data_IF_207860478949
#
_entry.id   IF_207860478949
#
_cell.length_a   1.000
_cell.length_b   1.000
_cell.length_c   1.000
_cell.angle_alpha   90.00
_cell.angle_beta   90.00
_cell.angle_gamma   90.00
#
_symmetry.space_group_name_H-M   'P 1'
#
loop_
_entity.id
_entity.type
_entity.pdbx_description
1 polymer ?
#
# COMPACT_ATOMS: atom_id res chain seq x y z
N UNK A 1 2.30 -18.65 -16.06
CA UNK A 1 3.97 -19.48 -15.78
C UNK A 1 4.37 -18.32 -16.87
N UNK A 2 4.52 -18.42 -18.34
CA UNK A 2 5.68 -17.48 -19.16
C UNK A 2 5.21 -15.85 -18.14
N UNK A 3 3.61 -15.23 -17.77
CA UNK A 3 4.03 -13.74 -16.78
C UNK A 3 4.78 -13.99 -15.73
N UNK A 4 4.79 -15.24 -14.99
CA UNK A 4 5.47 -14.95 -13.77
C UNK A 4 7.08 -14.66 -14.39
N UNK A 5 7.67 -15.97 -14.93
CA UNK A 5 8.82 -16.05 -15.30
C UNK A 5 9.20 -14.52 -15.68
N UNK A 6 8.77 -13.77 -16.93
CA UNK A 6 8.29 -12.62 -16.91
C UNK A 6 8.82 -11.54 -16.12
N UNK A 7 8.00 -11.49 -14.93
CA UNK A 7 7.69 -10.87 -13.41
C UNK A 7 9.65 -11.07 -13.27
N UNK A 8 9.69 -12.61 -12.65
CA UNK A 8 11.29 -12.36 -12.58
C UNK A 8 12.48 -12.16 -13.32
N UNK A 9 12.52 -12.09 -14.23
CA UNK A 9 13.11 -11.04 -15.46
C UNK A 9 13.34 -9.83 -15.24
N UNK A 10 12.02 -8.73 -15.31
CA UNK A 10 11.53 -7.75 -14.70
C UNK A 10 12.74 -7.27 -13.71
N UNK A 11 12.31 -8.13 -12.36
CA UNK A 11 12.97 -7.54 -11.25
C UNK A 11 14.61 -8.14 -11.03
N UNK A 12 15.06 -9.29 -11.73
CA UNK A 12 16.38 -9.29 -12.36
C UNK A 12 17.36 -8.37 -12.56
N UNK A 13 16.64 -7.68 -13.69
CA UNK A 13 17.26 -6.49 -14.58
C UNK A 13 17.02 -5.79 -13.69
N UNK A 14 16.22 -4.79 -12.95
CA UNK A 14 15.81 -3.91 -11.86
C UNK A 14 16.85 -4.45 -10.85
N UNK A 15 17.11 -4.99 -9.88
CA UNK A 15 18.34 -5.46 -9.11
C UNK A 15 19.78 -5.35 -9.81
N UNK A 16 19.97 -5.99 -11.11
CA UNK A 16 21.31 -5.77 -11.52
C UNK A 16 21.57 -3.72 -12.01
N UNK A 17 20.64 -3.28 -12.50
CA UNK A 17 20.63 -1.96 -12.64
C UNK A 17 20.70 -0.99 -11.09
N UNK A 18 20.48 -1.57 -10.11
CA UNK A 18 20.78 -1.24 -8.46
C UNK A 18 22.12 -1.92 -8.08
N UNK A 19 22.60 -2.38 -8.60
CA UNK A 19 24.19 -3.51 -8.07
C UNK A 19 25.11 -2.85 -8.97
N UNK A 20 25.11 -2.62 -10.61
CA UNK A 20 25.98 -1.87 -11.36
C UNK A 20 26.40 -0.64 -11.21
N UNK A 21 25.28 0.24 -10.52
CA UNK A 21 24.92 1.80 -10.86
C UNK A 21 25.22 2.62 -8.94
N UNK A 22 25.99 2.73 -8.48
CA UNK A 22 25.93 3.31 -7.39
C UNK A 22 25.57 4.70 -7.27
N UNK A 23 25.11 5.02 -8.19
CA UNK A 23 23.92 6.55 -8.26
C UNK A 23 22.76 5.69 -8.87
N UNK A 24 22.33 4.68 -8.23
CA UNK A 24 20.80 4.34 -8.78
C UNK A 24 20.10 4.58 -8.26
N UNK A 25 20.79 5.13 -6.81
CA UNK A 25 19.74 5.34 -5.54
C UNK A 25 19.45 6.81 -5.56
N UNK A 26 19.89 7.75 -6.37
CA UNK A 26 19.82 9.19 -6.67
C UNK A 26 18.56 9.12 -7.41
N UNK A 27 17.71 9.74 -7.37
CA UNK A 27 16.25 9.96 -7.82
C UNK A 27 16.06 10.01 -9.49
N UNK A 28 17.84 10.98 -10.23
CA UNK A 28 17.58 11.02 -11.20
C UNK A 28 18.18 9.73 -12.24
N UNK A 29 18.52 8.98 -12.16
CA UNK A 29 18.77 7.66 -12.64
C UNK A 29 17.16 7.50 -13.69
N UNK A 30 17.26 7.73 -14.83
CA UNK A 30 16.08 8.18 -15.76
C UNK A 30 15.63 6.71 -16.56
N UNK A 31 16.94 5.89 -16.42
CA UNK A 31 16.64 4.26 -16.82
C UNK A 31 15.73 3.97 -15.70
N UNK A 32 16.28 3.47 -14.77
CA UNK A 32 15.62 2.63 -13.43
C UNK A 32 14.25 3.28 -13.29
N UNK A 33 14.33 4.67 -13.09
CA UNK A 33 12.38 5.02 -13.21
C UNK A 33 11.63 4.86 -14.36
N UNK A 34 12.71 3.91 -15.81
CA UNK A 34 11.59 4.28 -16.89
C UNK A 34 11.50 2.69 -16.84
N UNK A 35 12.31 1.38 -16.46
CA UNK A 35 12.09 0.12 -15.83
C UNK A 35 11.20 -0.30 -14.87
N UNK A 36 11.02 0.96 -13.79
CA UNK A 36 10.16 0.96 -12.64
C UNK A 36 8.65 0.96 -13.49
N UNK A 37 8.36 2.20 -14.30
CA UNK A 37 7.34 2.64 -14.81
C UNK A 37 6.88 1.46 -15.64
N UNK A 38 7.80 0.88 -16.47
CA UNK A 38 7.62 -0.55 -17.48
C UNK A 38 7.23 -1.70 -16.93
N UNK A 39 7.74 -2.15 -15.42
CA UNK A 39 7.50 -3.03 -15.02
C UNK A 39 5.95 -2.98 -14.24
N UNK A 40 5.23 -1.54 -14.02
CA UNK A 40 4.32 -1.77 -13.38
C UNK A 40 3.61 -1.30 -14.66
N UNK A 41 3.65 -0.97 -15.89
CA UNK A 41 2.86 -1.27 -16.86
C UNK A 41 2.40 -2.96 -17.38
N UNK A 42 3.43 -3.63 -17.04
CA UNK A 42 3.58 -5.05 -17.17
C UNK A 42 2.43 -5.32 -16.08
N UNK A 43 2.89 -5.24 -15.00
CA UNK A 43 1.44 -5.67 -13.88
C UNK A 43 0.34 -5.46 -13.84
N UNK A 44 -0.06 -4.09 -14.48
CA UNK A 44 -1.28 -3.80 -14.75
C UNK A 44 -2.16 -4.43 -15.78
N UNK A 45 -1.60 -4.57 -17.08
CA UNK A 45 -1.64 -5.19 -18.14
C UNK A 45 -1.80 -6.96 -17.64
N UNK A 46 -0.92 -7.21 -17.24
CA UNK A 46 -0.77 -8.74 -17.03
C UNK A 46 -1.84 -9.20 -15.78
N UNK A 47 -2.49 -8.35 -14.93
CA UNK A 47 -3.14 -8.30 -13.81
C UNK A 47 -3.99 -10.06 -13.77
N UNK A 48 -4.82 -9.95 -14.97
CA UNK A 48 -6.09 -11.41 -14.60
C UNK A 48 -5.03 -12.52 -15.26
N UNK A 49 -3.87 -12.65 -15.75
CA UNK A 49 -2.91 -13.60 -16.34
C UNK A 49 -1.57 -14.03 -14.60
N UNK A 50 -1.40 -12.85 -13.91
CA UNK A 50 -1.31 -13.53 -13.22
C UNK A 50 -1.42 -13.78 -12.11
N UNK A 51 -1.27 -14.78 -11.45
CA UNK A 51 -1.57 -15.78 -10.48
C UNK A 51 -0.82 -14.51 -8.79
N UNK A 52 -1.85 -14.29 -8.15
CA UNK A 52 -1.92 -13.54 -7.03
C UNK A 52 -0.97 -13.90 -6.39
N UNK A 53 -0.79 -15.09 -5.64
CA UNK A 53 -0.23 -15.42 -4.43
C UNK A 53 1.47 -15.55 -5.00
N UNK A 54 1.23 -15.94 -6.38
CA UNK A 54 2.89 -16.30 -6.34
C UNK A 54 3.76 -15.08 -6.39
N UNK A 55 2.82 -14.26 -7.29
CA UNK A 55 3.49 -12.65 -7.14
C UNK A 55 3.62 -11.85 -6.63
N UNK A 56 2.69 -12.08 -5.75
CA UNK A 56 3.20 -11.23 -4.00
C UNK A 56 4.10 -11.53 -3.23
N UNK A 57 3.94 -13.01 -3.41
CA UNK A 57 5.29 -13.93 -2.96
C UNK A 57 6.39 -13.68 -3.59
N UNK A 58 6.58 -13.52 -4.88
CA UNK A 58 7.84 -13.14 -5.45
C UNK A 58 8.49 -11.45 -5.26
N UNK A 59 7.34 -10.65 -5.29
CA UNK A 59 7.54 -9.17 -5.40
C UNK A 59 8.38 -9.23 -3.70
N UNK A 60 7.45 -9.88 -2.39
CA UNK A 60 8.15 -9.87 -1.34
C UNK A 60 9.62 -10.27 -1.30
N UNK A 61 9.80 -11.54 -1.94
CA UNK A 61 11.04 -12.06 -2.12
C UNK A 61 12.06 -11.09 -2.69
N UNK A 62 11.81 -10.57 -3.28
CA UNK A 62 12.83 -9.21 -3.80
C UNK A 62 13.06 -7.79 -3.24
N UNK A 63 12.24 -7.55 -1.98
CA UNK A 63 12.16 -6.60 -0.77
C UNK A 63 11.26 -5.46 -2.05
N UNK A 64 11.01 -5.63 -2.72
CA UNK A 64 9.95 -4.91 -3.71
C UNK A 64 8.78 -4.14 -3.41
N UNK A 65 8.87 -3.54 -1.74
CA UNK A 65 7.17 -3.34 -1.25
C UNK A 65 6.61 -2.12 -2.10
N UNK A 66 6.75 -1.23 -2.88
CA UNK A 66 6.41 -0.27 -3.91
C UNK A 66 5.44 -1.16 -4.67
N UNK A 67 6.19 -2.24 -5.10
CA UNK A 67 5.34 -2.97 -6.53
C UNK A 67 4.88 -3.77 -5.97
N UNK A 68 4.66 -4.10 -4.82
CA UNK A 68 3.97 -5.05 -4.15
C UNK A 68 2.77 -4.56 -3.48
N UNK A 69 2.41 -3.56 -2.96
CA UNK A 69 1.16 -2.31 -2.73
C UNK A 69 0.79 -1.87 -4.23
N UNK A 70 1.85 -1.94 -4.94
CA UNK A 70 0.56 -1.56 -6.51
C UNK A 70 -0.02 -2.59 -6.85
N UNK A 71 0.71 -4.09 -6.96
CA UNK A 71 -0.04 -4.73 -7.43
C UNK A 71 -1.46 -5.22 -6.41
N UNK A 72 -1.24 -5.26 -5.36
CA UNK A 72 -2.08 -5.54 -3.72
C UNK A 72 -3.57 -4.08 -4.69
N UNK A 73 -3.10 -3.45 -4.89
CA UNK A 73 -3.82 -2.19 -5.02
C UNK A 73 -4.75 -2.57 -6.58
N UNK A 74 -4.31 -3.10 -7.70
CA UNK A 74 -5.04 -3.73 -8.66
C UNK A 74 -5.66 -5.11 -8.27
N UNK A 75 -5.24 -5.85 -7.56
CA UNK A 75 -6.09 -6.96 -7.25
C UNK A 75 -6.70 -6.95 -6.16
N UNK A 76 -7.24 -5.73 -5.69
CA UNK A 76 -8.18 -4.68 -4.42
C UNK A 76 -8.14 -5.66 -3.76
N UNK A 77 -6.93 -5.92 -2.88
CA UNK A 77 -6.56 -6.39 -1.46
C UNK A 77 -5.67 -4.90 -0.97
N UNK A 78 -6.89 -4.24 -0.47
CA UNK A 78 -6.98 -3.15 0.48
C UNK A 78 -6.07 -3.44 1.61
N UNK A 79 -6.61 -4.39 2.19
CA UNK A 79 -5.75 -4.86 3.64
C UNK A 79 -4.56 -4.60 3.67
N UNK A 80 -3.86 -5.05 2.42
CA UNK A 80 -2.44 -5.17 2.54
C UNK A 80 -1.68 -3.61 2.39
N UNK A 81 -2.59 -3.01 1.41
CA UNK A 81 -2.38 -2.08 0.94
C UNK A 81 -2.21 -0.67 2.59
N UNK A 82 -3.42 -1.18 3.15
CA UNK A 82 -3.78 -0.20 4.19
C UNK A 82 -2.34 -0.17 5.67
N UNK A 83 -2.37 -1.77 5.94
CA UNK A 83 -1.09 -1.94 6.58
C UNK A 83 -0.24 -1.55 6.08
N UNK A 84 0.58 -1.47 4.98
CA UNK A 84 1.48 -0.40 4.60
C UNK A 84 1.88 0.75 4.71
N UNK A 85 0.78 1.27 3.81
CA UNK A 85 0.36 2.98 4.27
C UNK A 85 0.69 3.36 5.79
N UNK A 86 -0.06 2.61 6.38
CA UNK A 86 0.22 2.81 8.26
C UNK A 86 1.32 2.63 8.86
N UNK A 87 2.07 1.64 8.61
CA UNK A 87 3.43 1.26 8.66
C UNK A 87 4.20 2.41 8.10
N UNK A 88 4.24 2.85 7.45
CA UNK A 88 4.62 4.00 6.26
C UNK A 88 4.20 5.34 7.06
N UNK A 89 3.23 5.52 8.03
CA UNK A 89 2.90 6.85 8.59
C UNK A 89 1.87 8.17 7.78
N UNK A 90 1.45 7.11 6.57
CA UNK A 90 1.03 8.19 5.55
C UNK A 90 -0.53 7.76 5.79
N UNK A 91 -0.95 8.43 6.70
CA UNK A 91 -2.29 8.43 7.16
C UNK A 91 -3.15 9.03 6.02
N UNK A 92 -2.92 9.92 4.89
CA UNK A 92 -3.45 10.60 4.77
C UNK A 92 -4.04 9.71 3.36
N UNK A 93 -2.70 8.89 2.70
CA UNK A 93 -2.62 7.90 1.53
C UNK A 93 -3.58 6.23 2.37
N UNK A 94 -3.88 6.22 3.62
CA UNK A 94 -4.77 4.93 3.78
C UNK A 94 -5.89 5.57 3.84
N UNK A 95 -6.57 6.71 4.22
CA UNK A 95 -8.05 7.39 4.46
C UNK A 95 -8.54 7.24 2.72
N UNK A 96 -7.34 7.83 1.69
CA UNK A 96 -7.38 7.99 0.71
C UNK A 96 -8.13 6.28 -0.16
N UNK A 97 -7.20 5.39 0.09
CA UNK A 97 -8.16 3.72 -0.25
C UNK A 97 -8.66 3.67 0.51
N UNK A 98 -8.97 4.04 1.85
CA UNK A 98 -10.59 3.79 2.75
C UNK A 98 -11.93 4.49 2.10
N UNK A 99 -11.56 5.53 1.22
CA UNK A 99 -12.60 6.65 0.63
C UNK A 99 -13.27 5.62 -0.63
N UNK A 100 -12.33 4.87 -1.13
CA UNK A 100 -12.82 3.87 -2.47
C UNK A 100 -14.13 3.33 -2.26
N UNK A 101 -15.24 4.00 -3.40
CA UNK A 101 -16.58 3.03 -3.22
C UNK A 101 -15.97 1.30 -3.35
N UNK A 102 -15.17 0.38 -3.49
CA UNK A 102 -15.16 -1.17 -3.66
C UNK A 102 -14.76 -1.39 -2.23
N UNK A 103 -14.02 -0.64 -1.15
CA UNK A 103 -13.56 -0.89 0.53
C UNK A 103 -14.71 -1.48 1.15
N UNK A 104 -15.15 -2.49 1.73
CA UNK A 104 -15.43 -2.84 3.03
C UNK A 104 -15.44 -1.64 3.81
N UNK A 105 -16.37 -0.91 4.43
CA UNK A 105 -16.73 -0.58 5.79
C UNK A 105 -15.92 -1.21 7.04
N UNK A 106 -15.80 -2.74 6.75
CA UNK A 106 -15.25 -3.39 8.04
C UNK A 106 -13.59 -2.95 8.22
N UNK A 107 -12.92 -3.01 6.88
CA UNK A 107 -11.46 -2.24 6.86
C UNK A 107 -11.45 -1.44 7.96
N UNK A 108 -12.20 -0.13 8.18
CA UNK A 108 -12.43 1.22 8.22
C UNK A 108 -12.72 1.05 10.04
N UNK A 109 -13.01 0.08 10.50
CA UNK A 109 -13.59 -0.13 11.43
C UNK A 109 -11.91 -0.85 12.34
N UNK A 110 -11.83 -1.59 11.28
CA UNK A 110 -10.34 -2.94 11.89
C UNK A 110 -8.94 -1.59 11.94
N UNK A 111 -9.16 -0.70 11.10
CA UNK A 111 -7.75 0.20 11.18
C UNK A 111 -7.93 1.90 12.08
N UNK A 112 -9.66 1.73 12.82
CA UNK A 112 -9.56 3.09 13.14
C UNK A 112 -8.66 2.90 14.32
N UNK A 113 -8.31 2.11 15.40
CA UNK A 113 -7.27 2.61 15.89
C UNK A 113 -6.03 3.12 15.45
N UNK A 114 -5.38 2.34 14.72
CA UNK A 114 -4.13 2.47 14.07
C UNK A 114 -3.93 4.09 13.69
N UNK A 115 -5.15 4.28 12.77
CA UNK A 115 -5.58 6.03 11.71
C UNK A 115 -5.07 7.02 12.89
N UNK A 116 -6.34 6.85 14.08
CA UNK A 116 -6.81 8.29 14.70
C UNK A 116 -5.02 7.96 15.69
N UNK A 117 -4.40 7.05 16.28
CA UNK A 117 -2.89 7.36 16.74
C UNK A 117 -2.26 7.79 15.92
N UNK A 118 -2.20 7.61 14.53
CA UNK A 118 -1.29 8.18 13.63
C UNK A 118 -1.49 9.76 13.07
N UNK A 119 -2.68 9.99 12.95
CA UNK A 119 -3.77 11.27 12.22
C UNK A 119 -5.07 11.38 13.01
N UNK A 120 -5.04 11.63 14.40
CA UNK A 120 -6.70 12.28 14.74
C UNK A 120 -7.48 12.91 14.00
N UNK A 121 -6.84 13.90 13.53
CA UNK A 121 -7.36 14.95 12.93
C UNK A 121 -8.16 14.60 11.69
N UNK A 122 -7.25 14.13 10.87
CA UNK A 122 -7.66 13.48 9.01
C UNK A 122 -8.35 12.63 9.34
N UNK A 123 -8.26 11.72 10.41
CA UNK A 123 -8.87 10.74 10.55
C UNK A 123 -10.20 11.23 10.69
N UNK A 124 -11.03 11.77 12.17
CA UNK A 124 -12.06 12.05 12.19
C UNK A 124 -12.81 12.90 11.36
N UNK A 125 -11.98 13.89 10.67
CA UNK A 125 -12.56 13.89 9.39
C UNK A 125 -12.75 13.46 8.41
N UNK A 126 -12.49 12.39 7.92
CA UNK A 126 -13.22 11.39 6.87
C UNK A 126 -13.95 10.53 7.75
N UNK A 127 -14.03 10.76 8.70
CA UNK A 127 -15.06 9.45 9.49
C UNK A 127 -16.40 10.52 9.28
N UNK A 128 -15.94 12.04 9.38
CA UNK A 128 -17.46 12.82 9.46
C UNK A 128 -17.82 13.28 8.01
N UNK A 129 -16.80 12.60 6.87
CA UNK A 129 -17.05 12.67 5.53
C UNK A 129 -18.13 11.34 4.94
N UNK A 130 -18.14 10.47 5.94
CA UNK A 130 -18.33 9.06 5.78
C UNK A 130 -19.54 9.02 6.62
N UNK A 131 -20.83 9.00 5.34
CA UNK A 131 -22.24 9.28 6.20
C UNK A 131 -22.89 7.88 6.24
N UNK A 132 -21.84 6.38 6.01
CA UNK A 132 -22.41 5.37 6.29
C UNK A 132 -21.88 4.55 7.67
N UNK A 133 -20.81 5.24 8.13
CA UNK A 133 -19.98 4.83 9.39
C UNK A 133 -21.30 4.89 10.67
N UNK A 134 -20.93 3.47 11.57
CA UNK A 134 -21.57 3.57 12.68
C UNK A 134 -20.81 4.15 13.77
N UNK A 135 -20.97 5.52 14.46
CA UNK A 135 -20.02 5.78 15.42
C UNK A 135 -19.80 5.00 16.84
N UNK A 136 -20.83 4.21 17.18
CA UNK A 136 -20.62 3.21 17.81
C UNK A 136 -19.25 2.26 18.09
N UNK A 137 -19.37 1.91 16.87
CA UNK A 137 -18.30 0.74 16.57
C UNK A 137 -17.00 1.64 16.59
N UNK A 138 -17.03 2.85 16.43
CA UNK A 138 -15.44 3.91 16.69
C UNK A 138 -15.28 4.01 17.96
N UNK A 139 -16.41 4.11 19.01
CA UNK A 139 -15.84 4.56 20.16
C UNK A 139 -14.44 3.55 20.87
N UNK A 140 -14.30 2.16 20.58
CA UNK A 140 -13.07 1.48 21.43
C UNK A 140 -11.72 2.16 20.53
N UNK A 141 -12.06 2.78 19.59
CA UNK A 141 -10.95 3.49 18.91
C UNK A 141 -10.25 4.66 19.59
N UNK A 142 -11.22 5.66 19.67
CA UNK A 142 -11.48 6.85 20.35
C UNK A 142 -10.61 6.91 21.76
N UNK A 143 -11.44 5.40 22.43
CA UNK A 143 -10.89 5.42 24.25
C UNK A 143 -9.49 5.00 24.45
N UNK A 144 -8.80 4.32 23.00
CA UNK A 144 -7.77 4.02 23.22
C UNK A 144 -6.81 4.83 22.42
N UNK A 145 -6.86 6.27 22.00
CA UNK A 145 -6.37 7.30 21.82
C UNK A 145 -6.15 8.19 23.35
N UNK A 146 -7.25 8.18 23.97
CA UNK A 146 -7.78 9.01 24.72
C UNK A 146 -6.80 8.34 26.25
N UNK A 147 -6.49 7.26 26.32
CA UNK A 147 -5.66 6.53 27.71
C UNK A 147 -3.86 6.56 27.36
N UNK A 148 -3.64 7.05 26.07
CA UNK A 148 -2.31 7.08 25.82
C UNK A 148 -1.89 8.96 26.20
N UNK A 149 -1.19 8.51 27.52
CA UNK A 149 -0.60 10.00 27.74
C UNK A 149 -0.27 10.75 26.58
N UNK A 150 -0.51 11.79 26.33
CA UNK A 150 -0.08 12.51 24.84
C UNK A 150 1.22 13.10 25.41
N UNK A 151 2.37 12.49 25.06
CA UNK A 151 3.58 12.70 25.00
C UNK A 151 3.79 14.00 23.66
N UNK A 152 3.93 15.17 24.42
CA UNK A 152 4.46 16.42 24.21
C UNK A 152 5.01 16.77 22.90
#
# INVERSE_FOLDING_TARGET
MISTWATELYLDKINRLLLEDDSALDSNNTEYQSLIKEFRAFLSDCKDVLDEATTMKLLESYGRVDELVFFASLKEQYEIVLHHYIQQGEAKKALQVLQKPNVSMELQYKFAPDLIMLDAYETVESWMTTKSLNPRKLIPAMMRYSSEPHAK
#
